data_IF_899903598565
#
_entry.id   IF_899903598565
#
_cell.length_a   1.000
_cell.length_b   1.000
_cell.length_c   1.000
_cell.angle_alpha   90.00
_cell.angle_beta   90.00
_cell.angle_gamma   90.00
#
_symmetry.space_group_name_H-M   'P 1'
#
loop_
_entity.id
_entity.type
_entity.pdbx_description
1 polymer ?
#
# COMPACT_ATOMS: atom_id res chain seq x y z
N UNK A 1 -6.29 19.94 -0.64
CA UNK A 1 -7.70 19.27 -0.30
C UNK A 1 -7.22 17.59 -1.68
N UNK A 2 -6.81 16.55 -0.59
CA UNK A 2 -6.71 15.37 -1.58
C UNK A 2 -7.66 14.63 -2.16
N UNK A 3 -7.46 14.63 -3.55
CA UNK A 3 -8.69 14.02 -4.09
C UNK A 3 -8.68 12.41 -4.02
N UNK A 4 -9.96 12.40 -3.35
CA UNK A 4 -9.75 10.47 -3.22
C UNK A 4 -10.46 9.87 -4.56
N UNK A 5 -9.85 9.56 -5.40
CA UNK A 5 -10.45 9.08 -6.57
C UNK A 5 -11.47 7.71 -6.21
N UNK A 6 -12.82 7.77 -6.64
CA UNK A 6 -13.55 6.47 -6.35
C UNK A 6 -13.18 5.07 -6.79
N UNK A 7 -13.18 3.93 -5.80
CA UNK A 7 -12.61 3.21 -6.01
C UNK A 7 -12.84 2.29 -7.21
N UNK A 8 -14.24 2.58 -7.73
CA UNK A 8 -14.51 1.98 -9.29
C UNK A 8 -14.39 3.13 -10.87
N UNK A 9 -13.79 4.02 -10.78
CA UNK A 9 -13.51 4.71 -11.60
C UNK A 9 -12.42 4.13 -12.88
N UNK A 10 -12.49 4.24 -13.85
CA UNK A 10 -11.71 3.60 -14.92
C UNK A 10 -10.24 4.02 -14.69
N UNK A 11 -10.41 5.30 -14.45
CA UNK A 11 -8.76 5.49 -13.62
C UNK A 11 -8.12 4.94 -12.89
N UNK A 12 -8.66 4.88 -11.64
CA UNK A 12 -8.64 3.27 -10.55
C UNK A 12 -8.32 2.60 -11.08
N UNK A 13 -8.99 2.01 -12.10
CA UNK A 13 -9.09 0.43 -12.61
C UNK A 13 -7.80 0.50 -13.65
N UNK A 14 -8.01 1.23 -14.06
CA UNK A 14 -6.04 1.51 -14.78
C UNK A 14 -4.42 1.38 -14.13
N UNK A 15 -4.69 2.47 -13.01
CA UNK A 15 -4.21 2.38 -11.89
C UNK A 15 -3.73 1.17 -11.49
N UNK A 16 -4.84 0.25 -11.05
CA UNK A 16 -3.94 -1.07 -10.82
C UNK A 16 -4.00 -2.27 -11.75
N UNK A 17 -4.46 -1.73 -13.09
CA UNK A 17 -4.12 -3.16 -14.03
C UNK A 17 -2.42 -3.07 -14.54
N UNK A 18 -2.24 -4.12 -15.56
CA UNK A 18 -0.62 -4.26 -15.90
C UNK A 18 -0.69 -2.62 -16.41
N UNK A 19 0.78 -1.79 -16.51
CA UNK A 19 1.44 -1.12 -16.75
C UNK A 19 1.19 -0.97 -18.75
N UNK A 20 1.25 -2.16 -19.28
CA UNK A 20 1.14 -1.85 -20.78
C UNK A 20 -0.36 -2.01 -21.28
N UNK A 21 -1.47 -2.05 -20.23
CA UNK A 21 -2.62 -1.97 -21.00
C UNK A 21 -2.39 -0.51 -21.59
N UNK A 22 -2.16 1.18 -20.50
CA UNK A 22 -2.83 1.87 -20.66
C UNK A 22 -1.82 2.54 -21.71
N UNK A 23 -0.61 1.77 -22.35
CA UNK A 23 -0.05 2.00 -23.66
C UNK A 23 -0.66 1.34 -25.04
N UNK A 24 -1.35 0.40 -24.47
CA UNK A 24 -2.24 -0.69 -25.79
C UNK A 24 -3.22 -0.12 -26.20
N UNK A 25 -4.20 0.66 -25.17
CA UNK A 25 -4.82 2.05 -25.16
C UNK A 25 -4.80 3.03 -26.13
N UNK A 26 -3.25 3.61 -25.25
CA UNK A 26 -2.83 4.54 -26.40
C UNK A 26 -2.68 4.43 -27.64
N UNK A 27 -2.07 3.57 -28.07
CA UNK A 27 -1.64 3.18 -29.43
C UNK A 27 -3.26 2.16 -30.43
N UNK A 28 -3.80 1.72 -29.71
CA UNK A 28 -5.20 1.54 -30.20
C UNK A 28 -5.86 3.16 -30.90
N UNK A 29 -6.07 4.35 -29.68
CA UNK A 29 -6.88 5.10 -30.17
C UNK A 29 -6.13 6.18 -30.99
N UNK A 30 -4.60 6.26 -31.00
CA UNK A 30 -4.04 6.83 -31.94
C UNK A 30 -3.92 6.11 -33.56
N UNK A 31 -4.25 5.19 -33.29
CA UNK A 31 -3.77 4.01 -34.97
C UNK A 31 -5.44 4.43 -35.23
N UNK A 32 -6.84 4.06 -34.63
CA UNK A 32 -7.77 5.23 -35.04
C UNK A 32 -8.30 5.92 -35.69
N UNK A 33 -7.44 7.14 -34.61
CA UNK A 33 -7.22 8.28 -35.06
C UNK A 33 -6.46 8.49 -36.41
N UNK A 34 -5.27 7.85 -36.66
CA UNK A 34 -4.60 8.26 -38.24
C UNK A 34 -5.70 7.29 -39.06
N UNK A 35 -6.68 6.25 -38.87
CA UNK A 35 -7.25 5.65 -39.80
C UNK A 35 -8.20 6.24 -40.51
N UNK A 36 -8.79 6.91 -39.23
CA UNK A 36 -10.55 7.39 -39.63
C UNK A 36 -10.40 8.67 -39.77
N UNK A 37 -9.50 9.81 -39.53
CA UNK A 37 -9.75 10.92 -39.47
C UNK A 37 -8.85 11.52 -40.43
N UNK A 38 -9.42 12.60 -41.08
CA UNK A 38 -8.64 13.47 -42.20
C UNK A 38 -7.13 14.15 -41.32
N UNK A 39 -6.31 14.35 -42.69
CA UNK A 39 -5.11 14.40 -42.37
C UNK A 39 -5.13 16.35 -41.27
N UNK A 40 -6.11 16.94 -41.22
CA UNK A 40 -5.59 17.97 -40.45
C UNK A 40 -6.20 17.58 -38.95
N UNK A 41 -6.89 16.81 -38.79
CA UNK A 41 -7.43 16.76 -37.56
C UNK A 41 -6.76 15.50 -36.96
N UNK A 42 -5.61 14.78 -37.79
CA UNK A 42 -4.74 13.27 -37.06
C UNK A 42 -4.16 13.63 -35.96
N UNK A 43 -3.43 15.38 -36.07
CA UNK A 43 -2.63 15.55 -34.70
C UNK A 43 -3.60 15.60 -33.25
N UNK A 44 -4.54 16.61 -33.71
CA UNK A 44 -5.30 16.61 -32.64
C UNK A 44 -6.12 15.39 -32.18
N UNK A 45 -6.28 14.18 -33.01
CA UNK A 45 -6.47 12.69 -32.40
C UNK A 45 -5.50 11.93 -31.86
N UNK A 46 -4.58 12.15 -31.94
CA UNK A 46 -3.25 11.61 -31.23
C UNK A 46 -2.97 11.90 -30.30
N UNK A 47 -3.57 13.72 -29.94
CA UNK A 47 -3.23 14.17 -28.55
C UNK A 47 -3.83 13.69 -27.72
N UNK A 48 -5.20 13.14 -27.87
CA UNK A 48 -6.23 12.54 -27.25
C UNK A 48 -5.42 11.37 -26.44
N UNK A 49 -4.90 10.65 -27.41
CA UNK A 49 -3.96 9.45 -26.33
C UNK A 49 -3.00 9.99 -25.45
N UNK A 50 -2.67 11.28 -24.88
CA UNK A 50 -1.70 11.52 -23.77
C UNK A 50 -1.95 11.29 -22.88
N UNK A 51 -3.68 11.74 -22.44
CA UNK A 51 -3.89 11.19 -20.79
C UNK A 51 -3.64 9.54 -20.33
N UNK A 52 -3.35 8.62 -21.31
CA UNK A 52 -3.34 7.40 -21.14
C UNK A 52 -1.81 7.09 -21.52
N UNK A 53 -1.08 7.79 -22.61
CA UNK A 53 0.22 8.00 -22.05
C UNK A 53 1.01 8.45 -20.58
N UNK A 54 0.71 9.14 -20.26
CA UNK A 54 0.84 9.96 -18.96
C UNK A 54 0.66 8.84 -17.36
N UNK A 55 -0.75 7.93 -17.95
CA UNK A 55 -1.25 6.73 -16.84
C UNK A 55 -0.14 5.89 -16.52
N UNK A 56 -0.11 4.89 -18.10
CA UNK A 56 1.29 4.22 -18.96
C UNK A 56 2.49 4.29 -17.96
N UNK A 57 3.02 5.90 -17.96
CA UNK A 57 4.69 6.06 -17.39
C UNK A 57 4.11 6.37 -16.09
N UNK A 58 3.53 6.78 -15.60
CA UNK A 58 2.60 7.00 -13.89
C UNK A 58 2.99 4.98 -13.79
N UNK A 59 2.03 3.99 -14.19
CA UNK A 59 1.79 3.07 -13.65
C UNK A 59 2.57 2.41 -13.95
N UNK A 60 3.70 2.25 -15.13
CA UNK A 60 5.09 1.81 -15.24
C UNK A 60 6.11 2.11 -14.03
N UNK A 61 6.10 3.69 -13.65
CA UNK A 61 7.38 3.84 -12.09
C UNK A 61 6.85 3.30 -11.16
N UNK A 62 5.23 3.43 -10.64
CA UNK A 62 5.11 2.79 -10.10
C UNK A 62 4.84 0.73 -9.69
N UNK A 63 4.81 0.26 -10.80
CA UNK A 63 4.54 -1.00 -10.89
C UNK A 63 6.92 -1.75 -10.95
N UNK A 64 7.72 -1.00 -11.25
CA UNK A 64 8.74 -1.21 -11.13
C UNK A 64 9.18 -0.76 -9.68
N UNK A 65 9.02 -0.13 -8.44
CA UNK A 65 9.14 -0.04 -7.38
C UNK A 65 8.59 -0.88 -6.61
N UNK A 66 7.38 -1.85 -7.06
CA UNK A 66 6.87 -3.08 -6.42
C UNK A 66 7.72 -3.89 -6.39
N UNK A 67 8.24 -4.86 -4.87
CA UNK A 67 8.84 -6.08 -5.12
C UNK A 67 8.23 -7.15 -5.81
N UNK A 68 9.17 -7.71 -6.51
CA UNK A 68 9.00 -8.86 -6.90
C UNK A 68 7.90 -10.14 -6.21
N UNK A 69 6.99 -10.99 -7.30
CA UNK A 69 6.43 -11.92 -6.39
C UNK A 69 6.92 -12.80 -5.21
N UNK A 70 8.43 -12.97 -6.10
CA UNK A 70 9.24 -13.83 -5.07
C UNK A 70 10.10 -12.98 -4.20
N UNK A 71 10.11 -12.12 -4.09
CA UNK A 71 10.90 -11.12 -3.04
C UNK A 71 9.89 -11.16 -1.72
N UNK A 72 8.74 -10.73 -2.29
CA UNK A 72 7.41 -11.02 -1.53
C UNK A 72 7.70 -11.96 -0.26
N UNK A 73 7.04 -13.09 -1.42
CA UNK A 73 7.14 -14.59 -0.67
C UNK A 73 8.39 -14.68 0.55
N UNK A 74 9.73 -14.21 0.18
CA UNK A 74 10.98 -14.21 0.97
C UNK A 74 10.58 -13.69 2.08
N UNK A 75 10.26 -12.61 1.49
CA UNK A 75 10.19 -11.68 2.97
C UNK A 75 9.40 -12.39 4.41
N UNK A 76 7.81 -12.54 3.34
CA UNK A 76 6.94 -13.24 4.30
C UNK A 76 7.82 -14.24 4.93
N UNK A 77 8.61 -15.44 4.15
CA UNK A 77 8.81 -16.78 4.83
C UNK A 77 9.96 -16.23 5.90
N UNK A 78 11.20 -15.48 5.35
CA UNK A 78 11.71 -15.11 6.71
C UNK A 78 10.91 -14.44 7.78
N UNK A 79 10.18 -13.24 7.48
CA UNK A 79 9.59 -12.61 8.73
C UNK A 79 8.96 -13.66 9.77
N UNK A 80 8.50 -14.86 9.41
CA UNK A 80 7.42 -16.00 9.74
C UNK A 80 8.49 -16.85 10.33
N UNK A 81 9.82 -16.53 10.59
CA UNK A 81 10.21 -17.64 11.14
C UNK A 81 10.54 -16.60 12.58
N UNK A 82 11.02 -15.39 12.72
CA UNK A 82 11.17 -14.62 13.71
C UNK A 82 10.74 -14.51 14.50
N UNK A 83 11.25 -14.60 15.86
CA UNK A 83 10.34 -14.45 17.13
C UNK A 83 9.97 -12.82 17.75
N UNK A 84 9.16 -12.40 18.31
CA UNK A 84 9.22 -11.01 18.92
C UNK A 84 10.36 -10.04 18.91
N UNK A 85 11.13 -10.43 19.17
CA UNK A 85 12.38 -9.91 19.45
C UNK A 85 13.30 -9.43 18.67
N UNK A 86 13.35 -10.45 16.80
CA UNK A 86 13.93 -10.30 15.99
C UNK A 86 13.23 -9.48 14.68
N UNK A 87 12.09 -9.61 15.03
CA UNK A 87 10.89 -8.95 14.16
C UNK A 87 10.75 -7.47 14.75
N UNK A 88 10.41 -7.04 16.29
CA UNK A 88 10.09 -5.88 16.62
C UNK A 88 10.98 -4.88 15.72
N UNK A 89 11.92 -4.64 16.02
CA UNK A 89 13.18 -3.93 15.21
C UNK A 89 13.08 -3.67 13.93
N UNK A 90 12.52 -4.99 13.31
CA UNK A 90 12.31 -4.73 11.54
C UNK A 90 10.88 -3.90 11.25
N UNK A 91 10.30 -4.01 12.25
CA UNK A 91 8.98 -3.78 12.09
C UNK A 91 8.89 -1.87 12.40
N UNK A 92 9.63 -2.10 13.60
CA UNK A 92 9.87 -0.55 13.40
C UNK A 92 10.62 0.55 12.13
N UNK A 93 11.92 -0.23 12.18
CA UNK A 93 13.17 -0.09 10.89
C UNK A 93 12.02 0.15 9.78
N UNK A 94 10.62 -0.41 9.46
CA UNK A 94 9.94 -0.37 8.28
C UNK A 94 8.85 1.02 7.94
N UNK A 95 8.46 1.75 9.37
CA UNK A 95 7.93 2.55 10.03
C UNK A 95 8.94 4.14 9.69
N UNK A 96 9.49 3.81 10.16
CA UNK A 96 10.98 4.99 9.99
C UNK A 96 11.40 5.14 8.39
N UNK A 97 10.76 6.42 8.54
CA UNK A 97 10.75 7.59 7.42
C UNK A 97 11.36 8.83 7.76
N UNK A 98 11.54 9.71 6.77
CA UNK A 98 12.44 11.04 7.39
C UNK A 98 11.18 11.76 7.86
N UNK A 99 11.28 12.14 9.21
CA UNK A 99 10.04 13.19 9.72
C UNK A 99 9.55 12.49 10.44
N UNK A 100 9.62 11.68 10.55
CA UNK A 100 8.73 10.41 11.60
C UNK A 100 9.54 9.82 12.41
N UNK A 101 8.61 9.87 14.14
CA UNK A 101 9.50 9.36 15.10
C UNK A 101 8.87 8.13 15.42
N UNK A 102 9.27 7.10 15.89
CA UNK A 102 8.84 5.85 16.11
C UNK A 102 9.18 5.61 17.52
N UNK A 103 7.98 5.44 17.92
CA UNK A 103 8.76 4.85 19.59
C UNK A 103 7.74 3.74 20.33
N UNK A 104 8.07 3.15 21.12
CA UNK A 104 7.21 2.08 21.81
C UNK A 104 5.77 2.49 22.53
N UNK A 105 4.78 2.26 22.25
CA UNK A 105 3.67 2.41 22.90
C UNK A 105 3.87 1.45 24.48
N UNK A 106 2.90 2.15 25.17
CA UNK A 106 3.18 1.29 26.60
C UNK A 106 1.74 1.36 26.58
N UNK A 107 0.42 1.24 26.17
CA UNK A 107 -1.06 1.19 26.40
C UNK A 107 -1.32 0.00 25.59
N UNK A 108 -2.32 -0.54 26.17
CA UNK A 108 -3.39 -1.79 25.17
C UNK A 108 -3.42 -1.24 23.77
N UNK A 109 -3.25 -3.11 23.12
CA UNK A 109 -3.97 -2.19 21.54
C UNK A 109 -2.90 -2.33 20.06
N UNK A 110 -1.77 -1.25 20.70
CA UNK A 110 -0.67 -1.21 20.41
C UNK A 110 0.69 -1.54 20.40
N UNK A 111 1.75 -2.02 19.92
CA UNK A 111 3.07 -1.71 20.34
C UNK A 111 3.84 -0.48 19.58
N UNK A 112 3.19 0.33 19.12
CA UNK A 112 4.37 1.39 18.74
C UNK A 112 3.12 2.50 18.35
N UNK A 113 3.99 4.04 18.59
CA UNK A 113 3.30 5.09 18.15
C UNK A 113 4.18 5.94 17.16
N UNK A 114 3.50 6.38 16.52
CA UNK A 114 4.36 7.42 15.21
C UNK A 114 4.15 8.66 15.46
N UNK A 115 4.65 9.55 15.83
CA UNK A 115 4.31 10.72 15.37
C UNK A 115 5.01 11.33 13.92
N UNK A 116 4.11 12.06 13.48
CA UNK A 116 4.69 13.09 11.92
C UNK A 116 3.86 14.20 11.98
N UNK A 117 3.67 14.94 11.33
CA UNK A 117 3.86 16.32 10.72
C UNK A 117 1.47 16.12 10.68
N UNK A 118 1.46 14.96 10.29
CA UNK A 118 0.06 14.89 10.42
C UNK A 118 -0.60 14.20 11.56
N UNK A 119 0.20 13.82 12.50
CA UNK A 119 -0.41 13.53 13.90
C UNK A 119 0.24 12.62 14.56
N UNK A 120 -1.12 11.73 15.79
CA UNK A 120 -0.23 10.54 16.44
C UNK A 120 -1.04 9.60 15.32
N UNK A 121 -0.30 8.41 15.32
CA UNK A 121 -0.52 6.76 14.48
C UNK A 121 -0.23 5.92 15.52
N UNK A 122 -0.91 4.72 15.82
CA UNK A 122 -0.96 3.74 16.65
C UNK A 122 -0.15 2.28 15.07
N UNK A 123 0.47 1.56 15.97
CA UNK A 123 0.56 0.52 14.98
C UNK A 123 0.55 -0.85 16.17
N UNK A 124 -0.21 -1.58 15.59
CA UNK A 124 -0.15 -3.03 16.00
C UNK A 124 0.16 -3.89 15.33
N UNK A 125 1.52 -4.53 15.71
CA UNK A 125 2.50 -5.52 14.99
C UNK A 125 2.62 -6.77 15.63
N UNK A 126 2.54 -6.94 16.63
CA UNK A 126 2.43 -8.20 17.92
C UNK A 126 1.97 -9.63 17.19
N UNK A 127 0.84 -9.96 16.39
CA UNK A 127 -0.49 -10.86 16.22
C UNK A 127 0.40 -11.17 14.46
N UNK A 128 1.80 -10.38 13.58
CA UNK A 128 1.90 -10.07 12.61
C UNK A 128 2.15 -12.06 12.03
N UNK A 129 2.12 -12.89 12.59
CA UNK A 129 2.64 -14.26 12.01
C UNK A 129 0.74 -14.89 12.05
N UNK A 130 -0.20 -14.39 12.21
CA UNK A 130 -1.78 -14.69 12.26
C UNK A 130 -2.12 -14.77 11.19
N UNK A 131 -2.30 -16.49 10.94
CA UNK A 131 -2.69 -17.14 9.24
C UNK A 131 -3.63 -16.57 9.22
N UNK A 132 -4.48 -15.96 10.23
CA UNK A 132 -5.73 -14.82 9.34
C UNK A 132 -5.84 -13.85 10.54
N UNK A 133 -6.28 -12.60 9.79
CA UNK A 133 -6.45 -11.83 10.68
C UNK A 133 -8.10 -11.57 10.63
N UNK A 134 -8.59 -12.03 11.96
CA UNK A 134 -9.51 -11.26 12.35
C UNK A 134 -10.18 -10.16 12.40
N UNK A 135 -11.28 -9.46 13.33
CA UNK A 135 -11.96 -8.54 13.12
C UNK A 135 -11.53 -7.59 14.86
N UNK A 136 -10.94 -8.73 15.76
CA UNK A 136 -10.86 -8.23 17.53
C UNK A 136 -9.54 -7.54 17.08
N UNK A 137 -8.87 -8.22 16.88
CA UNK A 137 -7.41 -7.25 16.74
C UNK A 137 -7.35 -5.77 16.06
N UNK A 138 -8.21 -5.36 15.32
CA UNK A 138 -8.73 -3.85 14.91
C UNK A 138 -9.24 -2.83 15.60
N UNK A 139 -10.48 -4.07 16.38
CA UNK A 139 -11.25 -3.69 17.33
C UNK A 139 -10.19 -3.05 18.75
N UNK A 140 -9.50 -3.80 18.86
CA UNK A 140 -8.14 -3.53 20.25
C UNK A 140 -7.52 -1.90 19.78
N UNK A 141 -6.99 -2.31 18.79
CA UNK A 141 -6.17 -0.96 17.88
C UNK A 141 -7.16 0.34 17.48
N UNK A 142 -8.37 0.18 17.40
CA UNK A 142 -9.21 1.24 17.34
C UNK A 142 -9.86 2.01 18.41
N UNK A 143 -9.86 0.82 19.79
CA UNK A 143 -10.34 1.64 20.97
C UNK A 143 -9.15 2.07 21.65
N UNK A 144 -7.88 1.80 21.29
CA UNK A 144 -6.74 3.37 21.89
C UNK A 144 -6.72 4.02 21.36
N UNK A 145 -7.38 4.63 19.64
CA UNK A 145 -7.15 6.05 19.57
C UNK A 145 -7.40 6.92 20.61
N UNK A 146 -8.54 7.09 21.00
CA UNK A 146 -9.03 8.36 21.41
C UNK A 146 -7.54 8.26 23.01
N UNK A 147 -7.61 7.14 23.81
CA UNK A 147 -6.69 7.00 24.68
C UNK A 147 -5.33 7.57 24.19
N UNK A 148 -4.87 7.12 23.13
CA UNK A 148 -3.68 7.70 22.47
C UNK A 148 -3.64 9.32 21.90
N UNK A 149 -4.74 9.89 21.29
CA UNK A 149 -4.79 11.01 20.60
C UNK A 149 -4.54 10.65 19.38
N UNK A 150 -4.67 9.22 18.44
CA UNK A 150 -4.43 8.62 17.38
C UNK A 150 -5.70 9.24 16.60
N UNK A 151 -5.24 10.09 15.20
CA UNK A 151 -5.95 9.89 14.06
C UNK A 151 -5.96 8.41 13.18
N UNK A 152 -5.55 7.63 13.36
CA UNK A 152 -5.32 6.38 12.74
C UNK A 152 -4.96 5.34 13.55
N UNK A 153 -4.32 4.04 12.10
CA UNK A 153 -3.15 3.04 12.97
C UNK A 153 -2.96 2.23 11.96
N UNK A 154 -2.32 1.64 12.43
CA UNK A 154 -1.29 0.35 11.03
C UNK A 154 -1.66 -0.83 11.53
N UNK A 155 -2.06 -1.57 10.92
CA UNK A 155 -2.04 -3.24 11.56
C UNK A 155 -0.80 -4.25 10.69
N UNK A 156 0.01 -4.54 11.14
CA UNK A 156 0.93 -5.50 10.96
C UNK A 156 0.80 -7.01 10.56
N UNK A 157 0.16 -7.77 9.51
CA UNK A 157 -0.09 -9.19 9.38
C UNK A 157 0.46 -9.66 7.92
N UNK A 158 1.22 -10.91 7.92
CA UNK A 158 1.60 -11.42 6.50
C UNK A 158 0.54 -12.76 6.06
N UNK A 159 -0.37 -12.90 6.99
CA UNK A 159 -1.54 -14.03 6.62
C UNK A 159 -2.73 -13.46 6.25
N UNK A 160 -3.96 -14.37 5.46
CA UNK A 160 -4.97 -13.52 5.20
C UNK A 160 -6.03 -12.79 6.02
N UNK A 161 -6.93 -11.44 5.46
CA UNK A 161 -7.46 -10.71 5.93
C UNK A 161 -9.22 -11.49 5.72
N UNK A 162 -9.51 -11.46 6.74
CA UNK A 162 -11.16 -11.96 7.11
C UNK A 162 -12.10 -10.65 6.25
N UNK A 163 -12.90 -10.74 5.27
CA UNK A 163 -13.92 -9.69 4.62
C UNK A 163 -14.03 -9.28 5.48
N UNK A 164 -15.22 -9.33 6.31
CA UNK A 164 -15.49 -8.45 7.70
C UNK A 164 -14.24 -7.39 8.24
N UNK A 165 -12.86 -7.85 8.90
CA UNK A 165 -12.06 -7.17 9.13
C UNK A 165 -11.35 -5.80 8.23
N UNK A 166 -11.80 -6.91 7.16
CA UNK A 166 -11.01 -5.72 5.60
C UNK A 166 -12.28 -4.50 5.55
N UNK A 167 -13.46 -5.25 6.03
CA UNK A 167 -14.33 -3.72 5.89
C UNK A 167 -14.44 -2.83 7.31
N UNK A 168 -13.97 -3.76 8.40
CA UNK A 168 -13.55 -2.71 9.55
C UNK A 168 -12.52 -1.85 9.32
N UNK A 169 -11.22 -2.13 8.69
CA UNK A 169 -10.05 -1.35 8.53
C UNK A 169 -10.84 0.05 7.47
N UNK A 170 -11.37 -0.46 6.48
CA UNK A 170 -11.58 0.52 5.19
C UNK A 170 -12.75 1.43 6.00
N UNK A 171 -13.63 1.17 6.88
CA UNK A 171 -14.49 2.14 7.99
C UNK A 171 -13.75 3.13 8.71
N UNK A 172 -12.72 2.32 9.08
CA UNK A 172 -11.53 3.32 10.43
C UNK A 172 -10.40 3.62 9.53
N UNK A 173 -9.80 4.73 10.00
CA UNK A 173 -8.60 4.96 9.89
C UNK A 173 -7.07 4.36 9.87
N UNK A 174 -7.58 2.72 9.70
CA UNK A 174 -6.83 2.12 10.10
C UNK A 174 -5.97 1.44 8.45
N UNK A 175 -4.88 1.63 8.13
CA UNK A 175 -4.38 0.71 7.14
C UNK A 175 -3.61 -0.42 7.39
N UNK A 176 -3.88 -1.70 6.88
CA UNK A 176 -3.38 -2.70 6.67
C UNK A 176 -1.99 -3.00 6.03
N UNK A 177 -1.01 -3.64 6.62
CA UNK A 177 0.71 -4.06 5.99
C UNK A 177 0.62 -5.72 6.05
N UNK A 178 0.97 -5.72 4.60
CA UNK A 178 0.83 -7.25 4.17
C UNK A 178 2.56 -7.79 3.72
N UNK A 179 2.78 -8.70 3.69
CA UNK A 179 4.43 -9.41 3.13
C UNK A 179 4.98 -8.08 2.09
N UNK A 180 4.14 -7.35 1.32
CA UNK A 180 4.56 -6.86 -0.12
C UNK A 180 4.93 -5.58 0.46
N UNK A 181 3.88 -4.89 1.52
CA UNK A 181 4.05 -3.42 2.02
C UNK A 181 6.02 -3.56 2.76
N UNK A 182 5.68 -4.35 3.63
CA UNK A 182 7.16 -5.31 4.40
C UNK A 182 8.35 -5.13 3.46
N UNK A 183 8.28 -6.00 2.27
CA UNK A 183 9.57 -6.31 1.27
C UNK A 183 9.95 -4.96 0.50
N UNK A 184 8.93 -3.77 0.23
CA UNK A 184 9.28 -2.38 0.11
C UNK A 184 10.02 -1.85 0.77
N UNK A 185 9.54 -1.62 2.25
CA UNK A 185 10.08 -0.99 2.96
C UNK A 185 11.43 -1.36 3.67
N UNK A 186 11.46 -2.82 3.23
CA UNK A 186 12.67 -3.65 4.37
C UNK A 186 13.73 -3.86 3.41
N UNK A 187 13.70 -3.52 2.07
CA UNK A 187 14.60 -3.86 1.31
C UNK A 187 15.96 -3.38 1.28
N UNK A 188 16.99 -4.24 1.12
CA UNK A 188 18.40 -3.96 1.67
C UNK A 188 18.49 -4.15 3.38
N UNK A 189 17.60 -4.65 3.82
CA UNK A 189 17.62 -4.50 5.32
C UNK A 189 17.07 -5.71 5.92
N UNK A 190 16.87 -6.71 5.40
CA UNK A 190 16.19 -8.32 5.57
C UNK A 190 17.64 -9.07 6.23
N UNK A 191 17.64 -9.96 7.67
CA UNK A 191 18.63 -10.85 7.49
C UNK A 191 19.13 -11.87 6.62
N UNK A 192 20.12 -12.40 6.04
CA UNK A 192 20.14 -13.82 5.65
C UNK A 192 19.94 -14.49 5.77
N UNK A 193 19.15 -15.77 4.92
CA UNK A 193 18.44 -16.99 4.73
C UNK A 193 19.12 -17.74 6.09
#
# INVERSE_FOLDING_TARGET
MAFKLPKNSLFAILLRSSWWISFAIAGALSLIAMALLPEAYRAVGALSSFPFVVIGVIALRRQWSLPGSQEVARTAEILSTLNWQSFAPLAQASLEETGRVVRTYQGAGAEFVIHDNGGCRLVSARRWKSARLGVEPLRELIGAFDTAGARGGIIICLGDITEPARKLAQSSAVDIWGAAELAARLRGKLPPP
#
